data_IF_268507046205
#
_entry.id   IF_268507046205
#
_cell.length_a   1.000
_cell.length_b   1.000
_cell.length_c   1.000
_cell.angle_alpha   90.00
_cell.angle_beta   90.00
_cell.angle_gamma   90.00
#
_symmetry.space_group_name_H-M   'P 1'
#
loop_
_entity.id
_entity.type
_entity.pdbx_description
1 polymer ?
#
# COMPACT_ATOMS: atom_id res chain seq x y z
N UNK A 1 0.02 -26.60 4.59
CA UNK A 1 0.51 -25.80 5.20
C UNK A 1 0.72 -24.52 3.30
N UNK A 2 -0.55 -23.68 3.48
CA UNK A 2 -0.42 -22.91 1.96
C UNK A 2 0.26 -21.91 1.88
N UNK A 3 1.47 -21.95 1.36
CA UNK A 3 2.08 -21.36 0.68
C UNK A 3 1.58 -20.15 -0.21
N UNK A 4 0.76 -19.27 0.21
CA UNK A 4 0.50 -18.10 -0.59
C UNK A 4 1.56 -17.60 -0.95
N UNK A 5 2.49 -17.76 -1.89
CA UNK A 5 2.67 -16.70 -2.82
C UNK A 5 2.55 -15.52 -3.22
N UNK A 6 1.87 -14.28 -2.45
CA UNK A 6 1.40 -13.55 -2.79
C UNK A 6 2.48 -12.66 -3.07
N UNK A 7 3.12 -12.53 -4.51
CA UNK A 7 3.81 -11.70 -5.07
C UNK A 7 3.22 -9.92 -4.60
N UNK A 8 3.60 -9.33 -4.15
CA UNK A 8 3.23 -7.86 -3.84
C UNK A 8 3.96 -7.30 -4.94
N UNK A 9 3.92 -6.69 -6.25
CA UNK A 9 4.80 -6.21 -7.19
C UNK A 9 4.57 -5.15 -6.62
N UNK A 10 5.21 -4.54 -5.83
CA UNK A 10 5.24 -3.18 -5.57
C UNK A 10 6.25 -2.41 -6.31
N UNK A 11 6.14 -1.66 -7.60
CA UNK A 11 6.59 -0.99 -8.54
C UNK A 11 7.70 -0.25 -7.79
N UNK A 12 9.22 -0.85 -7.75
CA UNK A 12 9.76 0.67 -7.26
C UNK A 12 10.24 1.55 -8.34
N UNK A 13 9.77 3.02 -8.17
CA UNK A 13 10.59 4.57 -8.89
C UNK A 13 11.47 4.83 -8.84
N UNK A 14 11.98 4.92 -10.07
CA UNK A 14 13.60 5.33 -10.34
C UNK A 14 14.14 6.11 -9.25
N UNK A 15 13.44 7.01 -8.28
CA UNK A 15 13.87 8.51 -7.18
C UNK A 15 13.43 8.01 -6.56
N UNK A 16 12.37 6.90 -5.98
CA UNK A 16 11.68 6.82 -4.49
C UNK A 16 11.34 5.71 -4.14
N UNK A 17 11.24 4.58 -3.03
CA UNK A 17 11.07 3.59 -2.32
C UNK A 17 9.27 3.92 -2.63
N UNK A 18 8.75 2.87 -2.51
CA UNK A 18 7.34 2.98 -3.07
C UNK A 18 6.30 1.81 -1.85
N UNK A 19 6.77 1.98 -0.77
CA UNK A 19 6.56 1.40 0.52
C UNK A 19 7.46 0.07 0.87
N UNK A 20 7.02 -0.93 2.02
CA UNK A 20 7.82 -1.58 2.54
C UNK A 20 7.04 -2.04 3.49
N UNK A 21 7.74 -2.99 4.58
CA UNK A 21 7.21 -3.59 5.84
C UNK A 21 7.47 -2.19 6.82
N UNK A 22 6.29 -2.57 7.28
CA UNK A 22 6.05 -1.47 8.60
C UNK A 22 5.67 -2.00 10.00
N UNK A 23 5.82 -1.40 11.35
CA UNK A 23 5.29 -1.82 12.31
C UNK A 23 5.83 -0.67 13.51
N UNK A 24 7.14 -1.43 14.56
CA UNK A 24 7.59 -0.47 15.40
C UNK A 24 8.25 1.09 14.65
N UNK A 25 9.33 0.68 13.60
CA UNK A 25 10.04 1.15 12.86
C UNK A 25 9.54 1.51 11.70
N UNK A 26 9.31 2.73 10.71
CA UNK A 26 8.89 3.19 9.82
C UNK A 26 9.16 2.94 8.61
N UNK A 27 10.39 2.24 8.50
CA UNK A 27 11.13 1.65 7.49
C UNK A 27 11.52 0.02 7.97
N UNK A 28 10.88 -0.84 8.50
CA UNK A 28 11.54 -2.05 8.98
C UNK A 28 12.32 -2.88 7.63
N UNK A 29 11.50 -2.70 6.14
CA UNK A 29 11.84 -3.20 5.45
C UNK A 29 11.62 -2.42 4.33
N UNK A 30 12.54 -1.96 3.08
CA UNK A 30 12.51 -1.28 2.08
C UNK A 30 12.22 -2.00 1.16
N UNK A 31 10.97 -2.13 0.75
CA UNK A 31 10.62 -2.78 -0.53
C UNK A 31 11.42 -2.39 -2.04
N UNK A 32 12.39 -3.62 -2.30
CA UNK A 32 12.67 -3.15 -4.04
C UNK A 32 12.82 -4.88 -4.35
N UNK A 33 12.59 -4.66 -5.62
CA UNK A 33 11.93 -5.37 -6.68
C UNK A 33 13.03 -6.96 -6.70
N UNK A 34 14.41 -6.36 -5.58
CA UNK A 34 15.48 -7.69 -5.52
C UNK A 34 14.95 -8.16 -3.94
N UNK A 35 14.17 -7.64 -3.09
CA UNK A 35 13.30 -8.12 -1.73
C UNK A 35 13.38 -9.71 -1.62
N UNK A 36 14.14 -10.65 -1.02
CA UNK A 36 13.61 -11.75 -0.58
C UNK A 36 12.76 -11.91 0.42
N UNK A 37 12.11 -11.00 1.36
CA UNK A 37 11.37 -11.16 2.55
C UNK A 37 9.76 -11.57 2.34
N UNK A 38 9.71 -12.84 2.82
CA UNK A 38 8.41 -13.88 2.79
C UNK A 38 7.25 -12.90 3.23
N UNK A 39 6.31 -12.65 2.70
CA UNK A 39 4.85 -11.64 3.52
C UNK A 39 4.53 -12.72 4.15
N UNK A 40 4.25 -12.53 5.59
CA UNK A 40 3.05 -13.54 6.43
C UNK A 40 2.35 -12.71 6.53
N UNK A 41 0.94 -13.61 7.09
CA UNK A 41 -0.21 -12.97 7.81
C UNK A 41 0.19 -12.08 8.97
N UNK A 42 -1.01 -11.33 9.00
CA UNK A 42 -0.56 -9.63 10.13
C UNK A 42 0.18 -9.02 9.90
N UNK A 43 1.16 -8.97 9.09
CA UNK A 43 2.47 -8.01 8.80
C UNK A 43 1.57 -6.41 8.03
N UNK A 44 2.34 -6.03 8.62
CA UNK A 44 2.00 -4.61 8.28
C UNK A 44 2.62 -3.80 6.97
N UNK A 45 2.49 -3.37 6.20
CA UNK A 45 3.16 -2.72 4.86
C UNK A 45 2.70 -1.12 4.36
N UNK A 46 3.59 -0.24 4.52
CA UNK A 46 2.86 1.36 3.78
C UNK A 46 3.24 0.98 2.45
N UNK A 47 2.24 1.25 1.91
CA UNK A 47 2.29 1.11 0.23
C UNK A 47 2.01 2.78 0.13
N UNK A 48 3.00 3.46 -0.65
CA UNK A 48 3.27 5.27 -1.10
C UNK A 48 3.55 5.32 -2.29
N UNK A 49 2.90 4.97 -3.04
CA UNK A 49 3.16 5.00 -4.46
C UNK A 49 3.35 6.80 -4.71
N UNK A 50 4.17 7.20 -5.82
CA UNK A 50 4.87 8.57 -5.64
C UNK A 50 5.05 8.76 -7.43
N UNK A 51 4.63 9.67 -7.95
CA UNK A 51 4.87 10.56 -9.27
C UNK A 51 5.47 12.17 -8.88
N UNK A 52 6.05 12.89 -10.30
CA UNK A 52 6.75 13.99 -9.61
C UNK A 52 5.36 14.99 -9.47
N UNK A 53 5.52 15.83 -8.32
CA UNK A 53 4.03 16.04 -7.66
C UNK A 53 3.12 15.33 -6.80
N UNK A 54 3.10 14.15 -7.25
CA UNK A 54 1.91 13.69 -6.89
C UNK A 54 2.20 12.43 -5.89
N UNK A 55 1.84 11.57 -4.52
CA UNK A 55 1.37 10.98 -3.60
C UNK A 55 0.84 10.27 -3.34
N UNK A 56 0.30 9.22 -3.26
CA UNK A 56 -0.78 8.74 -2.30
C UNK A 56 -0.15 7.53 -1.35
N UNK A 57 -0.41 7.72 0.02
CA UNK A 57 0.33 6.90 0.85
C UNK A 57 -1.13 6.14 2.05
N UNK A 58 -0.75 4.89 1.98
CA UNK A 58 -1.71 3.94 3.05
C UNK A 58 -1.08 3.03 3.52
N UNK A 59 -1.37 2.37 4.62
CA UNK A 59 -1.14 1.44 5.48
C UNK A 59 -2.04 0.19 5.36
N UNK A 60 -2.05 -0.93 4.72
CA UNK A 60 -2.50 -2.17 5.02
C UNK A 60 -1.55 -3.15 5.75
N UNK A 61 -2.56 -4.14 6.54
CA UNK A 61 -2.06 -5.48 6.89
C UNK A 61 -2.88 -6.18 6.04
N UNK A 62 -1.82 -7.25 6.41
CA UNK A 62 -1.82 -8.71 5.36
C UNK A 62 -2.76 -9.46 6.16
N UNK A 63 -3.96 -9.96 5.11
CA UNK A 63 -4.89 -10.91 6.12
C UNK A 63 -5.25 -11.53 4.91
N UNK A 64 -5.94 -13.23 5.15
CA UNK A 64 -6.11 -14.07 4.70
C UNK A 64 -6.71 -14.33 3.61
N UNK A 65 -8.05 -14.07 3.56
CA UNK A 65 -8.96 -13.25 2.05
C UNK A 65 -8.74 -11.85 1.72
N UNK A 66 -7.89 -11.44 2.05
CA UNK A 66 -7.65 -9.74 1.48
C UNK A 66 -6.67 -9.16 2.14
N UNK A 67 -6.08 -7.98 1.73
CA UNK A 67 -4.97 -6.98 2.31
C UNK A 67 -6.50 -5.74 2.85
N UNK A 68 -6.38 -5.22 4.26
CA UNK A 68 -7.27 -4.49 4.75
C UNK A 68 -6.33 -3.35 5.12
N UNK A 69 -6.78 -2.06 4.46
CA UNK A 69 -5.99 -0.47 4.88
C UNK A 69 -6.53 -0.22 5.95
N UNK A 70 -5.70 0.04 6.85
CA UNK A 70 -6.19 0.62 8.69
C UNK A 70 -5.94 2.27 8.45
N UNK A 71 -5.54 3.00 7.07
CA UNK A 71 -5.28 4.51 7.15
C UNK A 71 -7.15 4.96 6.37
N UNK A 72 -7.90 4.36 6.27
CA UNK A 72 -9.44 4.70 6.12
C UNK A 72 -9.81 5.71 7.30
N UNK A 73 -9.83 7.00 6.87
CA UNK A 73 -10.75 7.42 7.98
C UNK A 73 -12.23 7.83 8.16
N UNK A 74 -12.99 8.03 6.97
CA UNK A 74 -13.95 8.26 6.33
C UNK A 74 -14.38 10.14 6.70
N UNK A 75 -13.17 10.76 6.76
CA UNK A 75 -13.23 11.86 6.97
C UNK A 75 -12.38 12.99 5.99
N UNK A 76 -12.06 11.84 5.06
CA UNK A 76 -11.57 12.63 3.41
C UNK A 76 -12.15 12.39 2.36
N UNK A 77 -12.05 13.16 0.94
CA UNK A 77 -11.83 12.63 0.00
C UNK A 77 -11.56 11.22 -0.48
N UNK A 78 -12.72 10.58 -1.01
CA UNK A 78 -12.38 9.19 -1.52
C UNK A 78 -12.67 8.94 -2.74
N UNK A 79 -11.99 8.00 -3.66
CA UNK A 79 -12.51 7.47 -4.97
C UNK A 79 -12.52 6.27 -4.95
N UNK A 80 -13.25 5.34 -5.60
CA UNK A 80 -13.15 3.56 -5.73
C UNK A 80 -12.49 3.82 -7.15
N UNK A 81 -11.52 2.38 -6.73
CA UNK A 81 -10.42 2.10 -8.42
C UNK A 81 -11.03 0.76 -8.14
N UNK A 82 -11.67 0.54 -9.59
CA UNK A 82 -10.93 -0.82 -9.44
C UNK A 82 -10.08 -1.68 -10.72
N UNK A 83 -9.75 -2.32 -9.79
CA UNK A 83 -8.58 -3.26 -10.79
C UNK A 83 -9.00 -4.77 -10.49
N UNK A 84 -9.17 -5.81 -11.43
CA UNK A 84 -8.92 -7.14 -11.86
C UNK A 84 -10.30 -7.84 -10.99
N UNK A 85 -11.55 -6.78 -11.08
CA UNK A 85 -12.78 -7.12 -10.23
C UNK A 85 -13.08 -6.76 -9.22
N UNK A 86 -11.53 -6.19 -8.55
CA UNK A 86 -11.75 -6.01 -7.25
C UNK A 86 -11.91 -4.32 -6.90
N UNK A 87 -12.85 -3.62 -5.82
CA UNK A 87 -12.58 -2.21 -5.75
C UNK A 87 -11.67 -2.09 -4.80
N UNK A 88 -11.35 -0.76 -5.18
CA UNK A 88 -9.86 -0.24 -3.40
C UNK A 88 -10.02 1.06 -3.63
N UNK A 89 -10.96 1.61 -2.44
CA UNK A 89 -11.10 3.02 -1.92
C UNK A 89 -9.79 3.49 -1.86
N UNK A 90 -9.53 4.96 -2.40
CA UNK A 90 -8.13 5.35 -2.33
C UNK A 90 -8.62 7.09 -1.87
N UNK A 91 -7.60 7.22 -1.16
CA UNK A 91 -7.75 8.53 -0.82
C UNK A 91 -7.69 9.99 -1.94
N UNK A 92 -8.76 10.49 -2.39
CA UNK A 92 -8.75 11.60 -3.84
C UNK A 92 -7.82 12.70 -3.14
N UNK A 93 -8.01 13.77 -3.91
CA UNK A 93 -7.60 14.91 -4.25
C UNK A 93 -8.62 16.23 -3.43
N UNK A 94 -8.03 16.68 -2.34
CA UNK A 94 -9.21 17.69 -1.83
C UNK A 94 -8.95 18.78 -2.46
N UNK A 95 -10.25 19.28 -3.36
CA UNK A 95 -10.51 20.26 -4.13
C UNK A 95 -11.32 21.51 -3.28
N UNK A 96 -11.16 22.23 -3.27
CA UNK A 96 -11.87 23.70 -2.22
C UNK A 96 -11.83 24.95 -3.29
N UNK A 97 -13.37 25.78 -3.15
CA UNK A 97 -13.73 26.38 -4.11
C UNK A 97 -13.24 27.56 -3.00
N UNK A 98 -12.89 29.01 -3.69
CA UNK A 98 -12.15 29.76 -2.86
C UNK A 98 -13.18 30.45 -1.78
#
# INVERSE_FOLDING_TARGET
MLSMKKRASLIAGKKLHQGGKTGFVSREIIAVPSSKEEIQLHQVFTWNPSLPGLKSEDTMVVEKEGNRFLTYTGKWTYIDVEHEGDIYRRPDILVRDE
#
